data_IF_592641115527
#
_entry.id   IF_592641115527
#
_cell.length_a   1.000
_cell.length_b   1.000
_cell.length_c   1.000
_cell.angle_alpha   90.00
_cell.angle_beta   90.00
_cell.angle_gamma   90.00
#
_symmetry.space_group_name_H-M   'P 1'
#
loop_
_entity.id
_entity.type
_entity.pdbx_description
1 polymer ?
#
# COMPACT_ATOMS: atom_id res chain seq x y z
N UNK A 1 3.87 -13.83 -0.66
CA UNK A 1 2.85 -13.52 -0.32
C UNK A 1 2.35 -12.97 1.15
N UNK A 2 2.55 -13.81 2.28
CA UNK A 2 2.16 -13.18 3.55
C UNK A 2 3.08 -12.14 3.95
N UNK A 3 4.16 -12.01 3.35
CA UNK A 3 5.28 -11.40 3.75
C UNK A 3 5.40 -9.79 3.63
N UNK A 4 4.68 -9.90 1.94
CA UNK A 4 4.47 -8.26 1.46
C UNK A 4 3.37 -7.35 2.00
N UNK A 5 2.49 -8.43 2.34
CA UNK A 5 0.82 -7.79 3.22
C UNK A 5 1.82 -7.18 4.92
N UNK A 6 2.39 -8.15 5.08
CA UNK A 6 2.91 -7.60 6.19
C UNK A 6 4.09 -6.25 6.34
N UNK A 7 5.15 -6.62 5.50
CA UNK A 7 6.40 -5.11 4.92
C UNK A 7 5.37 -4.40 4.61
N UNK A 8 4.04 -4.24 4.22
CA UNK A 8 3.00 -3.00 3.94
C UNK A 8 2.52 -2.52 5.63
N UNK A 9 2.25 -3.38 6.18
CA UNK A 9 1.27 -3.42 7.44
C UNK A 9 2.39 -2.98 8.34
N UNK A 10 3.28 -3.33 8.41
CA UNK A 10 4.73 -2.75 9.49
C UNK A 10 5.30 -1.79 8.85
N UNK A 11 5.28 -1.09 7.49
CA UNK A 11 5.93 -0.29 7.39
C UNK A 11 4.60 1.27 7.43
N UNK A 12 3.89 0.80 7.07
CA UNK A 12 2.45 1.65 6.93
C UNK A 12 2.53 2.23 8.93
N UNK A 13 2.33 0.88 9.91
CA UNK A 13 2.05 1.46 11.31
C UNK A 13 3.94 2.24 11.86
N UNK A 14 4.84 1.90 11.16
CA UNK A 14 5.99 2.54 11.55
C UNK A 14 6.19 3.98 11.06
N UNK A 15 5.65 4.33 9.77
CA UNK A 15 5.93 5.70 9.42
C UNK A 15 4.63 6.38 8.93
N UNK A 16 3.14 5.89 10.00
CA UNK A 16 2.23 6.74 10.03
C UNK A 16 2.39 7.95 10.77
N UNK A 17 3.19 7.90 11.70
CA UNK A 17 3.50 9.40 12.20
C UNK A 17 4.59 10.00 11.77
N UNK A 18 5.73 9.95 10.72
CA UNK A 18 6.52 10.13 10.15
C UNK A 18 7.02 10.55 8.44
N UNK A 19 6.47 10.13 7.94
CA UNK A 19 7.32 9.89 6.54
C UNK A 19 6.62 9.04 5.46
N UNK A 20 5.51 10.18 4.73
CA UNK A 20 5.30 9.65 3.46
C UNK A 20 5.80 10.52 2.35
N UNK A 21 7.02 11.16 2.92
CA UNK A 21 8.02 11.99 2.70
C UNK A 21 9.26 10.71 2.23
N UNK A 22 9.66 10.02 2.60
CA UNK A 22 10.81 9.08 2.92
C UNK A 22 10.82 8.32 0.97
N UNK A 23 11.58 9.15 0.50
CA UNK A 23 11.54 8.77 -0.89
C UNK A 23 12.16 7.30 -1.15
N UNK A 24 13.18 6.59 0.46
CA UNK A 24 14.06 5.18 0.19
C UNK A 24 13.49 4.49 -0.52
N UNK A 25 11.99 4.20 -0.49
CA UNK A 25 11.01 2.73 -0.76
C UNK A 25 11.53 3.51 -2.28
N UNK A 26 11.35 2.65 -3.41
CA UNK A 26 11.42 2.90 -4.96
C UNK A 26 9.90 2.84 -5.30
N UNK A 27 9.54 3.73 -6.12
CA UNK A 27 8.00 3.97 -6.39
C UNK A 27 7.51 2.02 -7.19
N UNK A 28 8.42 1.84 -7.90
CA UNK A 28 8.30 0.39 -8.33
C UNK A 28 8.16 -0.11 -6.97
N UNK A 29 8.34 -0.49 -6.12
CA UNK A 29 8.01 -1.16 -4.72
C UNK A 29 6.48 -0.88 -4.53
N UNK A 30 6.05 0.39 -4.46
CA UNK A 30 5.13 0.52 -3.58
C UNK A 30 3.76 0.34 -5.00
N UNK A 31 4.05 0.55 -5.83
CA UNK A 31 3.11 -0.05 -7.34
C UNK A 31 3.28 -1.45 -6.88
N UNK A 32 4.32 -2.20 -6.60
CA UNK A 32 4.30 -3.74 -6.26
C UNK A 32 3.19 -4.26 -5.72
N UNK A 33 3.31 -3.36 -4.25
CA UNK A 33 2.40 -3.52 -2.95
C UNK A 33 1.04 -3.21 -3.45
N UNK A 34 0.63 -2.18 -4.42
CA UNK A 34 -0.50 -1.93 -5.04
C UNK A 34 -0.91 -3.17 -6.07
N UNK A 35 -0.25 -3.93 -6.69
CA UNK A 35 -0.82 -4.62 -7.44
C UNK A 35 -1.11 -6.28 -6.48
N UNK A 36 0.07 -6.63 -5.61
CA UNK A 36 -0.21 -7.66 -4.57
C UNK A 36 -1.85 -7.35 -3.87
N UNK A 37 -2.01 -6.42 -3.06
CA UNK A 37 -3.66 -6.26 -2.71
C UNK A 37 -4.27 -6.43 -3.84
N UNK A 38 -4.31 -5.32 -5.00
CA UNK A 38 -5.57 -5.88 -5.95
C UNK A 38 -5.27 -6.79 -6.25
N UNK A 39 -4.82 -7.81 -6.45
CA UNK A 39 -4.61 -9.08 -6.80
C UNK A 39 -5.28 -10.16 -5.77
N UNK A 40 -5.45 -9.62 -4.42
CA UNK A 40 -5.47 -10.42 -3.06
C UNK A 40 -7.07 -9.93 -2.75
N UNK A 41 -7.66 -8.36 -3.05
CA UNK A 41 -8.98 -8.44 -3.73
C UNK A 41 -9.38 -8.72 -4.54
N UNK A 42 -9.22 -9.03 -5.49
CA UNK A 42 -9.80 -9.81 -7.11
C UNK A 42 -10.39 -10.97 -6.80
N UNK A 43 -8.75 -11.76 -6.03
CA UNK A 43 -9.41 -13.38 -5.70
C UNK A 43 -10.57 -13.26 -4.49
N UNK A 44 -10.39 -12.52 -3.53
CA UNK A 44 -11.45 -12.55 -2.48
C UNK A 44 -12.74 -12.37 -3.01
N UNK A 45 -13.05 -11.26 -4.22
CA UNK A 45 -14.24 -11.01 -4.74
C UNK A 45 -14.65 -12.29 -5.83
N UNK A 46 -13.85 -13.09 -6.18
CA UNK A 46 -14.04 -14.34 -7.04
C UNK A 46 -14.47 -15.43 -6.26
N UNK A 47 -14.14 -15.13 -4.82
CA UNK A 47 -14.87 -16.38 -4.01
C UNK A 47 -16.07 -15.84 -3.17
N UNK A 48 -16.42 -14.52 -3.72
CA UNK A 48 -17.63 -14.56 -3.03
C UNK A 48 -17.37 -13.83 -1.44
N UNK A 49 -15.90 -13.24 -1.12
CA UNK A 49 -15.48 -12.65 0.43
C UNK A 49 -15.67 -11.85 0.39
N UNK A 50 -16.47 -10.71 -0.26
CA UNK A 50 -16.46 -9.09 -0.14
C UNK A 50 -16.79 -8.62 1.09
N UNK A 51 -17.85 -9.33 1.77
CA UNK A 51 -18.04 -8.68 3.37
C UNK A 51 -17.06 -9.36 4.72
N UNK A 52 -15.65 -9.80 4.16
CA UNK A 52 -15.08 -10.56 4.83
C UNK A 52 -14.16 -9.06 6.14
N UNK A 53 -14.05 -9.79 7.14
CA UNK A 53 -13.23 -8.77 7.75
C UNK A 53 -12.27 -8.38 7.04
N UNK A 54 -11.44 -9.42 6.72
CA UNK A 54 -9.67 -9.41 5.71
C UNK A 54 -10.06 -8.62 4.62
N UNK A 55 -11.37 -8.73 3.85
CA UNK A 55 -11.04 -8.15 2.75
C UNK A 55 -11.40 -6.48 2.86
N UNK A 56 -12.01 -6.11 4.30
CA UNK A 56 -12.02 -4.21 4.63
C UNK A 56 -10.17 -4.28 5.24
N UNK A 57 -9.96 -4.70 5.96
CA UNK A 57 -8.80 -4.65 5.72
C UNK A 57 -8.13 -4.70 4.76
N UNK A 58 -7.80 -5.34 3.80
CA UNK A 58 -7.10 -5.18 2.16
C UNK A 58 -7.59 -3.76 1.54
N UNK A 59 -8.96 -3.49 1.76
CA UNK A 59 -9.15 -2.36 1.24
C UNK A 59 -8.55 -1.21 2.49
N UNK A 60 -8.69 -0.93 3.27
CA UNK A 60 -7.93 -0.14 4.02
C UNK A 60 -6.27 0.28 3.83
N UNK A 61 -5.59 -1.05 3.51
CA UNK A 61 -4.21 -1.00 3.31
C UNK A 61 -3.96 -0.47 1.93
N UNK A 62 -4.93 -1.04 0.38
CA UNK A 62 -5.00 -0.40 -0.46
C UNK A 62 -5.32 1.21 -0.29
N UNK A 63 -6.16 1.78 0.55
CA UNK A 63 -6.22 3.34 0.25
C UNK A 63 -5.32 4.03 1.29
N UNK A 64 -4.61 3.00 2.33
CA UNK A 64 -3.19 4.13 3.00
C UNK A 64 -1.70 3.87 1.63
N UNK A 65 -1.80 2.98 1.11
CA UNK A 65 -0.79 2.72 -0.45
C UNK A 65 -0.67 3.58 -1.40
N UNK A 66 -2.07 3.82 -1.82
CA UNK A 66 -2.49 4.83 -2.23
C UNK A 66 -2.20 6.73 -1.87
N UNK A 67 -2.13 6.84 -0.89
CA UNK A 67 -2.09 7.93 0.12
C UNK A 67 -0.54 8.21 0.40
N UNK A 68 0.15 6.91 0.36
CA UNK A 68 2.00 6.70 0.33
C UNK A 68 2.15 6.88 -1.61
N UNK A 69 1.83 7.10 -2.44
CA UNK A 69 1.86 7.00 -3.66
C UNK A 69 1.69 8.42 -3.80
N UNK A 70 0.52 8.88 -3.65
CA UNK A 70 0.39 10.21 -4.10
C UNK A 70 0.96 11.80 -3.03
N UNK A 71 0.57 11.27 -2.10
CA UNK A 71 2.55 12.42 -0.89
C UNK A 71 3.67 12.03 -1.48
N UNK A 72 3.96 10.80 -1.89
CA UNK A 72 5.41 10.82 -2.79
C UNK A 72 5.35 11.48 -3.98
N UNK A 73 3.97 11.40 -4.69
CA UNK A 73 4.33 12.51 -6.17
C UNK A 73 4.26 13.80 -5.48
N UNK A 74 4.11 13.87 -4.31
CA UNK A 74 3.71 15.31 -4.48
C UNK A 74 5.44 15.77 -3.69
N UNK A 75 5.89 15.22 -2.96
CA UNK A 75 7.17 15.24 -2.16
C UNK A 75 8.53 14.70 -2.91
N UNK A 76 8.94 13.62 -3.72
CA UNK A 76 9.65 13.23 -4.25
C UNK A 76 10.04 13.46 -5.66
N UNK A 77 8.80 13.90 -6.21
CA UNK A 77 9.02 14.69 -7.14
C UNK A 77 9.74 16.00 -7.23
N UNK A 78 9.52 16.84 -6.13
CA UNK A 78 10.05 17.80 -5.91
C UNK A 78 11.21 18.04 -5.59
N UNK A 79 11.98 17.21 -5.36
CA UNK A 79 13.70 16.98 -5.14
C UNK A 79 14.37 16.57 -6.71
N UNK A 80 14.14 16.42 -8.09
CA UNK A 80 14.39 17.12 -9.12
C UNK A 80 15.06 18.16 -10.15
N UNK A 81 15.18 19.09 -9.01
CA UNK A 81 15.31 20.51 -9.50
C UNK A 81 17.17 20.87 -8.50
#
# INVERSE_FOLDING_TARGET
MVHILKKIADWIIEHESKEATDCTVPDEIVQEWLDDVNEHLKRMEQNGKKGSERYLMLQDIKKRVKQIQKIRAESCNLKAE
#
